data_IF_947691403904
#
_entry.id   IF_947691403904
#
_cell.length_a   1.000
_cell.length_b   1.000
_cell.length_c   1.000
_cell.angle_alpha   90.00
_cell.angle_beta   90.00
_cell.angle_gamma   90.00
#
_symmetry.space_group_name_H-M   'P 1'
#
loop_
_entity.id
_entity.type
_entity.pdbx_description
1 polymer ?
#
# COMPACT_ATOMS: atom_id res chain seq x y z
N UNK A 1 6.77 10.72 31.04
CA UNK A 1 6.28 9.40 30.86
C UNK A 1 7.41 7.75 30.65
N UNK A 2 7.35 7.17 31.16
CA UNK A 2 7.85 5.95 31.27
C UNK A 2 7.81 5.51 29.63
N UNK A 3 8.62 4.12 28.82
CA UNK A 3 8.99 3.89 28.22
C UNK A 3 7.51 3.05 27.50
N UNK A 4 7.02 2.42 28.65
CA UNK A 4 6.04 1.39 28.49
C UNK A 4 4.67 2.18 28.39
N UNK A 5 4.65 3.37 29.00
CA UNK A 5 3.42 4.19 28.92
C UNK A 5 3.08 4.40 27.56
N UNK A 6 4.05 5.33 27.23
CA UNK A 6 4.06 5.86 25.84
C UNK A 6 4.33 4.77 24.75
N UNK A 7 4.82 3.27 24.73
CA UNK A 7 4.28 2.68 23.65
C UNK A 7 2.76 1.92 24.05
N UNK A 8 2.24 2.13 25.26
CA UNK A 8 0.64 1.11 25.34
C UNK A 8 -0.25 2.63 24.64
N UNK A 9 0.42 3.65 24.65
CA UNK A 9 -0.54 4.60 24.38
C UNK A 9 -0.64 4.45 22.69
N UNK A 10 0.74 4.31 22.21
CA UNK A 10 1.04 3.99 21.07
C UNK A 10 0.45 2.98 19.89
N UNK A 11 0.69 2.10 20.63
CA UNK A 11 -0.23 0.41 20.10
C UNK A 11 -2.34 0.67 20.37
N UNK A 12 -2.10 1.16 21.27
CA UNK A 12 -3.42 1.57 21.28
C UNK A 12 -4.30 2.64 20.06
N UNK A 13 -3.57 3.66 20.06
CA UNK A 13 -3.91 4.52 18.73
C UNK A 13 -3.70 3.70 17.33
N UNK A 14 -2.61 3.10 17.11
CA UNK A 14 -2.40 2.10 15.95
C UNK A 14 -3.44 1.01 15.58
N UNK A 15 -3.75 0.28 16.60
CA UNK A 15 -4.91 -0.67 16.35
C UNK A 15 -6.63 0.03 16.21
N UNK A 16 -6.05 1.23 17.46
CA UNK A 16 -7.82 2.05 16.97
C UNK A 16 -7.59 2.26 15.79
N UNK A 17 -6.75 3.02 14.93
CA UNK A 17 -6.21 3.48 13.65
C UNK A 17 -7.26 2.20 12.19
N UNK A 18 -6.52 1.40 12.68
CA UNK A 18 -6.08 0.22 12.30
C UNK A 18 -7.86 -0.72 11.74
N UNK A 19 -8.52 -0.37 13.35
CA UNK A 19 -9.58 -0.91 13.33
C UNK A 19 -11.17 0.05 12.60
N UNK A 20 -10.77 0.89 12.80
CA UNK A 20 -11.24 2.58 11.94
C UNK A 20 -11.18 2.31 10.30
N UNK A 21 -10.03 2.30 9.88
CA UNK A 21 -9.73 1.87 8.73
C UNK A 21 -10.53 0.49 8.11
N UNK A 22 -10.45 -0.50 9.26
CA UNK A 22 -10.82 -2.04 8.68
C UNK A 22 -12.48 -1.71 8.55
N UNK A 23 -13.36 -0.92 9.13
CA UNK A 23 -14.50 -0.47 9.19
C UNK A 23 -15.25 -0.37 8.56
N UNK A 24 -14.49 1.43 8.44
CA UNK A 24 -14.58 2.30 6.86
C UNK A 24 -14.46 1.83 5.63
N UNK A 25 -13.14 1.20 5.75
CA UNK A 25 -12.95 0.88 3.86
C UNK A 25 -14.05 -0.16 3.43
N UNK A 26 -15.29 -0.01 3.89
CA UNK A 26 -16.25 -0.90 2.81
C UNK A 26 -16.20 -2.71 2.88
N UNK A 27 -15.23 -3.19 3.66
CA UNK A 27 -15.19 -4.02 3.43
C UNK A 27 -15.81 -5.37 4.55
N UNK A 28 -17.36 -5.31 4.75
CA UNK A 28 -18.13 -5.82 5.90
C UNK A 28 -17.75 -7.30 6.01
N UNK A 29 -17.91 -8.13 4.91
CA UNK A 29 -17.46 -9.63 5.38
C UNK A 29 -16.12 -10.43 6.04
N UNK A 30 -15.41 -9.38 6.75
CA UNK A 30 -14.30 -9.46 7.78
C UNK A 30 -14.28 -10.04 8.84
N UNK A 31 -13.64 -11.05 9.55
CA UNK A 31 -14.23 -11.50 11.14
C UNK A 31 -13.65 -10.37 11.61
N UNK A 32 -12.62 -9.00 11.45
CA UNK A 32 -12.73 -7.94 12.08
C UNK A 32 -13.61 -6.69 12.32
N UNK A 33 -14.50 -6.93 11.28
CA UNK A 33 -15.56 -5.64 10.36
C UNK A 33 -16.37 -6.42 11.28
N UNK A 34 -16.94 -7.85 11.42
CA UNK A 34 -17.98 -8.22 12.37
C UNK A 34 -17.89 -7.88 13.92
N UNK A 35 -16.85 -8.56 14.18
CA UNK A 35 -16.55 -7.80 15.90
C UNK A 35 -16.44 -6.28 16.00
N UNK A 36 -16.23 -5.77 15.11
CA UNK A 36 -16.06 -3.98 15.34
C UNK A 36 -17.66 -3.69 15.61
N UNK A 37 -18.57 -4.27 14.40
CA UNK A 37 -19.99 -4.31 14.34
C UNK A 37 -20.27 -4.78 15.49
N UNK A 38 -20.11 -5.53 16.14
CA UNK A 38 -21.00 -5.99 17.49
C UNK A 38 -20.42 -5.30 18.91
N UNK A 39 -19.09 -4.71 18.78
CA UNK A 39 -18.68 -4.12 20.09
C UNK A 39 -19.50 -2.48 19.74
N UNK A 40 -19.27 -2.19 18.37
CA UNK A 40 -19.82 -0.96 18.07
C UNK A 40 -21.73 -0.56 18.63
N UNK A 41 -22.36 -2.02 18.21
CA UNK A 41 -23.93 -2.33 18.28
C UNK A 41 -24.02 -2.16 20.19
N UNK A 42 -22.81 -2.40 20.73
CA UNK A 42 -22.64 -2.31 22.23
C UNK A 42 -22.59 -1.31 22.77
N UNK A 43 -21.58 -0.14 22.43
CA UNK A 43 -21.84 1.28 22.77
C UNK A 43 -22.61 2.09 22.13
N UNK A 44 -23.50 1.79 20.86
CA UNK A 44 -23.90 2.90 20.16
C UNK A 44 -25.41 3.41 21.03
N UNK A 45 -25.74 2.38 21.88
CA UNK A 45 -26.82 3.47 23.03
C UNK A 45 -26.47 4.14 23.74
N UNK A 46 -25.00 4.06 23.99
CA UNK A 46 -24.49 5.47 24.87
C UNK A 46 -24.18 7.09 24.45
N UNK A 47 -23.97 6.56 23.40
CA UNK A 47 -23.37 7.41 22.10
C UNK A 47 -24.87 8.53 21.41
N UNK A 48 -24.68 9.78 22.00
CA UNK A 48 -26.14 11.11 21.27
C UNK A 48 -26.21 9.97 19.75
N UNK A 49 -27.53 10.34 19.03
CA UNK A 49 -27.46 9.96 18.00
C UNK A 49 -26.79 11.48 16.89
N UNK A 50 -26.77 12.53 17.53
CA UNK A 50 -26.34 13.62 16.97
C UNK A 50 -24.58 13.29 16.65
N UNK A 51 -24.18 12.79 17.72
CA UNK A 51 -22.71 12.36 17.56
C UNK A 51 -21.98 11.60 16.84
N UNK A 52 -23.35 9.91 16.64
CA UNK A 52 -23.50 9.08 15.68
C UNK A 52 -23.34 9.32 14.20
N UNK A 53 -24.10 10.56 13.93
CA UNK A 53 -24.74 11.21 12.96
C UNK A 53 -23.24 12.03 11.92
N UNK A 54 -22.74 12.85 12.81
CA UNK A 54 -21.72 13.42 12.32
C UNK A 54 -20.40 12.43 12.38
N UNK A 55 -20.04 11.73 13.34
CA UNK A 55 -19.13 10.53 13.59
C UNK A 55 -19.31 9.66 12.13
N UNK A 56 -20.46 9.30 11.37
CA UNK A 56 -20.63 9.03 10.41
C UNK A 56 -20.51 9.50 9.01
N UNK A 57 -20.83 10.78 9.28
CA UNK A 57 -20.83 11.73 7.89
C UNK A 57 -19.34 12.47 7.77
N UNK A 58 -18.57 12.47 8.69
CA UNK A 58 -17.14 12.39 8.96
C UNK A 58 -16.21 11.62 8.32
N UNK A 59 -16.62 10.27 8.84
CA UNK A 59 -16.26 9.46 8.21
C UNK A 59 -16.10 8.86 6.74
N UNK A 60 -17.00 8.86 6.69
CA UNK A 60 -17.55 9.00 4.82
C UNK A 60 -17.52 10.00 4.44
N UNK A 61 -17.35 11.19 5.00
CA UNK A 61 -15.96 12.36 3.73
C UNK A 61 -14.70 12.05 4.07
N UNK A 62 -14.10 11.54 5.21
CA UNK A 62 -12.76 11.38 5.17
C UNK A 62 -12.17 10.00 4.18
N UNK A 63 -12.94 8.75 4.57
CA UNK A 63 -12.61 7.72 3.70
C UNK A 63 -13.39 7.52 2.61
N UNK A 64 -14.21 8.15 1.91
CA UNK A 64 -15.75 8.12 0.82
C UNK A 64 -15.59 9.22 0.02
N UNK A 65 -14.86 10.10 0.37
CA UNK A 65 -14.47 11.46 -0.65
C UNK A 65 -13.61 11.40 -0.48
N UNK A 66 -12.96 11.84 -2.05
CA UNK A 66 -11.76 12.76 -2.21
C UNK A 66 -11.66 13.92 -1.33
N UNK A 67 -10.62 13.62 -0.83
CA UNK A 67 -9.91 15.31 0.30
C UNK A 67 -8.35 15.25 -0.17
N UNK A 68 -7.81 16.52 0.44
CA UNK A 68 -6.79 16.39 0.67
C UNK A 68 -6.74 15.76 2.24
N UNK A 69 -7.14 15.94 2.97
CA UNK A 69 -6.63 14.95 4.38
C UNK A 69 -5.34 14.32 4.38
N UNK A 70 -5.97 12.66 3.69
CA UNK A 70 -4.71 11.88 3.90
C UNK A 70 -3.51 12.41 3.13
N UNK A 71 -3.74 13.28 1.71
CA UNK A 71 -2.14 13.86 1.82
C UNK A 71 -1.46 14.67 2.44
N UNK A 72 -2.00 15.75 3.11
CA UNK A 72 -1.41 16.14 4.37
C UNK A 72 -1.32 15.48 5.34
N UNK A 73 -2.08 14.74 5.82
CA UNK A 73 -1.81 13.71 6.98
C UNK A 73 -0.17 12.99 6.58
N UNK A 74 -0.12 12.47 5.61
CA UNK A 74 0.83 11.60 5.17
C UNK A 74 2.06 12.12 4.92
N UNK A 75 2.35 13.50 4.79
CA UNK A 75 3.08 14.33 4.36
C UNK A 75 3.69 14.74 5.61
N UNK A 76 2.76 15.06 6.82
CA UNK A 76 3.17 15.75 7.79
C UNK A 76 3.18 13.72 8.92
N UNK A 77 2.98 13.29 8.81
CA UNK A 77 3.65 11.82 9.21
C UNK A 77 5.13 11.43 8.90
N UNK A 78 5.47 12.26 7.22
CA UNK A 78 6.47 11.51 6.46
C UNK A 78 8.05 12.92 7.35
N UNK A 79 7.13 14.52 7.37
CA UNK A 79 8.28 15.23 7.96
C UNK A 79 8.54 14.68 9.56
N UNK A 80 7.45 14.24 10.07
CA UNK A 80 7.94 13.89 11.76
C UNK A 80 8.88 12.42 11.69
N UNK A 81 8.63 12.07 10.78
CA UNK A 81 9.59 10.13 10.54
C UNK A 81 10.88 10.41 10.05
N UNK A 82 11.20 12.17 9.19
CA UNK A 82 12.58 11.70 8.54
C UNK A 82 12.86 13.11 9.97
N UNK A 83 12.35 14.12 10.60
CA UNK A 83 13.04 14.39 11.24
C UNK A 83 13.13 13.61 13.09
N UNK A 84 13.06 13.29 13.02
CA UNK A 84 13.64 12.14 14.20
C UNK A 84 14.53 11.44 13.58
N UNK A 85 14.73 10.47 12.78
CA UNK A 85 15.85 10.18 11.92
C UNK A 85 16.58 11.06 11.51
N UNK A 86 16.48 12.66 11.19
CA UNK A 86 17.63 13.76 11.27
C UNK A 86 18.24 13.57 12.59
N UNK A 87 17.34 14.00 13.43
CA UNK A 87 18.03 14.28 14.71
C UNK A 87 18.74 12.95 15.63
N UNK A 88 18.38 12.12 15.48
CA UNK A 88 18.41 10.55 15.89
C UNK A 88 19.85 9.79 15.14
N UNK A 89 19.63 9.70 13.78
CA UNK A 89 20.83 9.40 13.23
C UNK A 89 21.62 9.88 12.37
N UNK A 90 21.27 10.95 11.72
CA UNK A 90 21.84 11.76 10.58
C UNK A 90 23.45 12.45 11.75
N UNK A 91 23.10 12.86 13.01
CA UNK A 91 24.23 13.56 13.24
C UNK A 91 25.29 12.28 13.63
N UNK A 92 24.46 10.95 14.28
CA UNK A 92 25.86 10.29 14.47
C UNK A 92 26.62 9.28 13.08
N UNK A 93 25.86 9.80 12.26
CA UNK A 93 26.52 9.68 10.89
C UNK A 93 27.40 10.27 10.36
N UNK A 94 26.82 11.68 10.68
CA UNK A 94 27.79 12.56 10.37
C UNK A 94 29.25 12.59 11.61
N UNK A 95 29.31 12.49 12.54
CA UNK A 95 30.08 12.44 13.30
C UNK A 95 31.08 11.26 13.48
N UNK A 96 30.85 10.35 12.94
CA UNK A 96 31.41 8.98 11.81
C UNK A 96 31.93 8.62 10.62
N UNK A 97 32.05 9.60 10.24
CA UNK A 97 32.45 9.62 9.02
C UNK A 97 31.60 9.26 7.46
N UNK A 98 30.37 9.28 7.95
CA UNK A 98 29.65 8.49 6.77
C UNK A 98 29.68 9.66 5.56
N UNK A 99 29.66 9.22 4.33
CA UNK A 99 30.02 9.92 3.42
C UNK A 99 28.74 10.84 3.01
N UNK A 100 29.25 12.34 2.39
CA UNK A 100 27.89 13.45 2.28
C UNK A 100 26.68 12.21 1.50
N UNK A 101 27.14 11.78 0.38
CA UNK A 101 26.50 11.30 -0.76
C UNK A 101 25.35 9.98 0.23
N UNK A 102 26.01 9.10 1.06
CA UNK A 102 25.42 8.33 1.18
C UNK A 102 24.05 9.02 2.20
N UNK A 103 24.57 10.09 2.86
CA UNK A 103 23.35 11.34 3.64
C UNK A 103 22.64 11.52 2.93
N UNK A 104 22.85 11.99 1.72
CA UNK A 104 21.59 13.12 0.84
C UNK A 104 20.62 11.60 0.77
N UNK A 105 21.38 10.51 -0.36
CA UNK A 105 20.57 9.52 -0.84
C UNK A 105 18.85 9.59 0.00
N UNK A 106 18.72 9.42 1.39
CA UNK A 106 17.69 9.23 1.71
C UNK A 106 16.45 10.43 1.33
N UNK A 107 17.12 11.38 1.67
CA UNK A 107 16.29 13.13 1.18
C UNK A 107 16.09 13.08 0.02
N UNK A 108 16.93 12.38 -0.96
CA UNK A 108 16.61 12.16 -2.48
C UNK A 108 15.54 11.59 -2.51
N UNK A 109 15.45 9.99 -1.86
CA UNK A 109 14.75 9.33 -1.85
C UNK A 109 12.73 9.44 -1.61
N UNK A 110 13.01 10.39 -0.36
CA UNK A 110 12.31 10.78 0.36
C UNK A 110 11.22 12.14 -0.88
N UNK A 111 12.05 12.46 -1.24
CA UNK A 111 11.66 14.27 -2.72
C UNK A 111 10.72 13.11 -3.72
N UNK A 112 11.22 12.68 -4.26
CA UNK A 112 10.85 11.02 -5.10
C UNK A 112 9.70 10.30 -4.57
N UNK A 113 9.87 10.17 -3.93
CA UNK A 113 8.45 9.10 -3.15
C UNK A 113 7.47 9.81 -3.17
N UNK A 114 7.70 11.61 -2.36
CA UNK A 114 6.59 12.35 -2.18
C UNK A 114 5.82 12.82 -3.27
N UNK A 115 6.94 13.38 -4.37
CA UNK A 115 6.51 13.64 -5.77
C UNK A 115 5.48 12.84 -5.79
N UNK A 116 5.91 11.27 -6.25
CA UNK A 116 5.20 10.20 -7.31
C UNK A 116 4.00 9.92 -6.21
N UNK A 117 4.02 9.84 -4.43
CA UNK A 117 2.52 9.69 -3.80
C UNK A 117 1.65 11.44 -4.05
N UNK A 118 2.13 12.36 -4.55
CA UNK A 118 1.37 13.40 -4.94
C UNK A 118 0.88 13.04 -6.14
N UNK A 119 1.19 12.51 -7.20
CA UNK A 119 1.01 12.08 -8.60
C UNK A 119 -0.64 11.31 -8.73
N UNK A 120 -0.07 10.01 -7.72
CA UNK A 120 -0.64 8.97 -7.28
C UNK A 120 -2.01 9.57 -7.00
N UNK A 121 -2.12 9.93 -6.09
CA UNK A 121 -2.86 10.74 -5.39
C UNK A 121 -3.97 11.70 -6.38
N UNK A 122 -3.87 12.67 -6.86
CA UNK A 122 -3.87 13.89 -7.68
C UNK A 122 -4.25 13.71 -9.00
N UNK A 123 -3.99 12.34 -9.74
CA UNK A 123 -4.48 12.12 -11.37
C UNK A 123 -5.60 11.38 -11.19
N UNK A 124 -6.24 11.83 -12.72
CA UNK A 124 -7.34 10.81 -12.63
C UNK A 124 -7.04 9.51 -12.78
N UNK A 125 -8.16 8.32 -12.26
CA UNK A 125 -7.47 7.45 -12.43
C UNK A 125 -8.31 6.53 -13.38
N UNK A 126 -8.57 7.37 -14.72
CA UNK A 126 -9.58 7.11 -16.04
C UNK A 126 -11.37 7.26 -15.44
N UNK A 127 -11.75 8.02 -14.98
CA UNK A 127 -13.02 7.99 -14.69
C UNK A 127 -13.93 8.25 -15.68
N UNK A 128 -15.49 7.33 -15.89
CA UNK A 128 -15.71 7.37 -16.94
C UNK A 128 -16.64 8.19 -17.37
N UNK A 129 -17.01 8.89 -18.11
CA UNK A 129 -18.34 10.08 -17.63
C UNK A 129 -18.93 9.70 -19.18
N UNK A 130 -19.48 10.59 -19.23
CA UNK A 130 -20.94 10.43 -20.68
C UNK A 130 -19.99 11.64 -21.90
N UNK A 131 -19.28 12.53 -21.11
CA UNK A 131 -18.27 12.87 -22.43
C UNK A 131 -17.46 12.02 -23.26
N UNK A 132 -16.33 10.63 -22.70
CA UNK A 132 -15.65 10.37 -22.95
C UNK A 132 -15.71 8.27 -22.96
N UNK A 133 -17.38 8.51 -22.81
CA UNK A 133 -17.73 7.22 -22.61
C UNK A 133 -17.99 6.37 -24.24
N UNK A 134 -17.98 6.67 -25.23
CA UNK A 134 -18.07 6.26 -26.43
C UNK A 134 -16.56 5.72 -26.85
N UNK A 135 -15.84 7.01 -26.77
CA UNK A 135 -14.39 6.63 -27.07
C UNK A 135 -13.85 5.13 -26.34
N UNK A 136 -14.04 5.81 -25.08
CA UNK A 136 -13.68 4.32 -23.65
C UNK A 136 -14.45 2.85 -23.76
N UNK A 137 -15.04 2.63 -24.52
CA UNK A 137 -15.86 1.63 -25.06
C UNK A 137 -15.42 0.51 -26.16
N UNK A 138 -14.36 1.42 -27.08
CA UNK A 138 -13.85 0.86 -28.04
C UNK A 138 -12.35 0.67 -27.61
N UNK A 139 -11.58 1.22 -26.81
CA UNK A 139 -10.15 0.99 -25.87
C UNK A 139 -9.76 -0.52 -25.96
N UNK A 140 -10.93 -1.23 -25.27
CA UNK A 140 -10.42 -2.57 -24.97
C UNK A 140 -11.57 -3.75 -25.50
N UNK A 141 -10.83 -4.46 -26.24
CA UNK A 141 -12.17 -5.59 -26.67
C UNK A 141 -12.63 -6.54 -25.37
N UNK A 142 -14.27 -6.74 -25.25
CA UNK A 142 -14.70 -7.63 -24.83
C UNK A 142 -14.06 -9.13 -25.25
N UNK A 143 -13.91 -9.97 -24.16
CA UNK A 143 -13.55 -10.90 -23.91
C UNK A 143 -14.41 -12.36 -24.12
N UNK A 144 -15.89 -11.82 -23.36
CA UNK A 144 -16.96 -12.42 -22.85
C UNK A 144 -16.64 -13.30 -22.23
N UNK A 145 -15.87 -13.46 -21.06
CA UNK A 145 -15.33 -14.69 -20.14
C UNK A 145 -15.32 -14.16 -18.76
N UNK A 146 -14.58 -12.83 -19.06
CA UNK A 146 -14.51 -11.72 -17.96
C UNK A 146 -15.31 -10.35 -18.08
N UNK A 147 -15.50 -10.06 -18.95
CA UNK A 147 -15.88 -8.57 -19.42
C UNK A 147 -16.60 -8.93 -20.54
N UNK A 148 -18.55 -9.21 -20.33
CA UNK A 148 -19.43 -9.43 -21.53
C UNK A 148 -19.85 -7.97 -21.93
N UNK A 149 -20.14 -7.89 -23.15
CA UNK A 149 -20.72 -6.78 -24.06
C UNK A 149 -22.16 -6.49 -23.25
N UNK A 150 -22.76 -4.94 -23.39
CA UNK A 150 -23.60 -4.40 -23.17
C UNK A 150 -24.16 -4.38 -21.72
N UNK A 151 -23.27 -4.92 -20.64
CA UNK A 151 -23.03 -4.77 -19.23
C UNK A 151 -23.61 -3.17 -18.87
N UNK A 152 -24.96 -2.74 -18.47
CA UNK A 152 -24.76 -1.49 -17.62
C UNK A 152 -24.69 -1.73 -15.95
N UNK A 153 -23.64 -0.61 -15.46
CA UNK A 153 -23.89 -0.14 -14.84
C UNK A 153 -25.11 -0.24 -13.99
N UNK A 154 -25.16 -0.40 -12.66
CA UNK A 154 -26.60 0.27 -12.28
C UNK A 154 -26.61 1.61 -11.24
N UNK A 155 -25.34 2.09 -11.38
CA UNK A 155 -25.75 3.39 -10.39
C UNK A 155 -24.99 4.34 -11.43
N UNK A 156 -24.28 4.12 -12.22
CA UNK A 156 -23.64 5.31 -13.28
C UNK A 156 -24.84 5.05 -14.68
N UNK A 157 -25.53 4.82 -14.75
CA UNK A 157 -26.22 4.41 -16.11
C UNK A 157 -25.39 4.43 -17.59
N UNK A 158 -24.19 4.17 -17.60
CA UNK A 158 -23.77 3.51 -18.33
C UNK A 158 -23.28 2.64 -18.63
N UNK A 159 -23.30 2.23 -20.03
CA UNK A 159 -22.55 0.67 -20.39
C UNK A 159 -20.99 0.50 -19.96
N UNK A 160 -20.65 -0.51 -19.62
CA UNK A 160 -19.21 -0.85 -18.58
C UNK A 160 -18.40 -0.97 -20.07
N UNK A 161 -17.25 -0.55 -20.63
CA UNK A 161 -16.37 -1.26 -21.27
C UNK A 161 -15.78 -1.60 -20.49
N UNK A 162 -15.12 -3.17 -21.71
CA UNK A 162 -14.25 -3.67 -20.87
C UNK A 162 -12.98 -3.10 -20.05
N UNK A 163 -12.75 -4.06 -18.98
CA UNK A 163 -12.04 -3.84 -17.92
C UNK A 163 -12.16 -2.87 -17.32
N UNK A 164 -13.41 -2.00 -17.01
CA UNK A 164 -14.26 -1.44 -16.08
C UNK A 164 -14.49 -1.85 -15.15
N UNK A 165 -14.72 -1.19 -13.82
CA UNK A 165 -15.59 -1.07 -12.98
C UNK A 165 -16.15 -0.35 -11.82
N UNK A 166 -17.59 -0.30 -11.32
CA UNK A 166 -17.58 0.81 -11.15
C UNK A 166 -17.14 0.77 -9.36
N UNK A 167 -16.51 1.81 -9.17
CA UNK A 167 -15.62 1.66 -7.15
C UNK A 167 -17.47 2.57 -6.63
N UNK A 168 -17.33 1.61 -5.38
CA UNK A 168 -18.75 2.20 -4.98
C UNK A 168 -18.47 3.17 -3.58
N UNK A 169 -17.07 3.46 -3.56
CA UNK A 169 -16.38 4.45 -2.60
C UNK A 169 -16.54 5.63 -3.14
N UNK A 170 -15.55 5.58 -4.22
CA UNK A 170 -15.82 6.58 -5.16
C UNK A 170 -17.28 6.98 -5.93
N UNK A 171 -17.96 6.42 -5.57
CA UNK A 171 -19.37 6.33 -6.37
C UNK A 171 -18.95 6.73 -8.19
N UNK A 172 -17.87 6.33 -8.17
CA UNK A 172 -18.20 6.11 -10.01
C UNK A 172 -17.32 5.15 -11.33
N UNK A 173 -17.54 4.98 -12.31
CA UNK A 173 -16.90 3.97 -13.28
C UNK A 173 -15.66 4.53 -13.58
N UNK A 174 -14.49 3.50 -13.16
CA UNK A 174 -13.20 3.66 -13.91
C UNK A 174 -12.72 2.62 -14.55
N UNK A 175 -12.13 3.03 -15.56
CA UNK A 175 -11.37 1.89 -16.82
C UNK A 175 -10.78 1.46 -16.68
N UNK A 176 -9.90 0.38 -17.28
CA UNK A 176 -9.20 -0.60 -15.95
C UNK A 176 -9.03 -0.35 -15.16
N UNK A 177 -9.95 -0.63 -14.45
CA UNK A 177 -9.87 -0.61 -12.73
C UNK A 177 -9.26 -2.48 -12.16
N UNK A 178 -8.33 -1.49 -11.39
CA UNK A 178 -7.56 -2.45 -10.62
C UNK A 178 -8.05 -2.41 -8.94
N UNK A 179 -7.86 -1.39 -8.02
CA UNK A 179 -8.15 -1.01 -7.05
C UNK A 179 -8.88 0.05 -6.55
N UNK A 180 -9.42 0.36 -5.41
CA UNK A 180 -9.66 1.75 -4.86
C UNK A 180 -8.37 1.20 -3.52
N UNK A 181 -7.49 2.65 -3.32
CA UNK A 181 -6.55 2.97 -2.62
C UNK A 181 -6.80 3.64 -1.62
N UNK A 182 -7.30 3.34 0.00
CA UNK A 182 -7.45 4.31 1.05
C UNK A 182 -6.54 4.78 1.03
N UNK A 183 -5.23 4.10 1.01
CA UNK A 183 -3.97 5.00 1.09
C UNK A 183 -3.28 6.08 0.33
N UNK A 184 -4.05 6.12 -0.56
CA UNK A 184 -4.07 7.20 -1.64
C UNK A 184 -5.38 7.94 -2.07
N UNK A 185 -6.10 7.89 -1.01
CA UNK A 185 -7.58 8.09 -0.90
C UNK A 185 -8.34 8.10 -2.48
N UNK A 186 -7.54 7.21 -3.42
CA UNK A 186 -8.50 7.21 -5.25
C UNK A 186 -8.52 5.90 -5.66
N UNK A 187 -8.97 5.76 -6.80
CA UNK A 187 -8.96 4.84 -7.22
C UNK A 187 -7.76 4.69 -7.94
N UNK A 188 -7.15 3.06 -8.61
CA UNK A 188 -6.05 2.79 -8.96
C UNK A 188 -6.56 2.07 -10.58
N UNK A 189 -5.92 3.29 -11.50
CA UNK A 189 -7.57 3.11 -13.19
C UNK A 189 -5.87 2.76 -13.87
N UNK A 190 -6.68 3.21 -15.33
CA UNK A 190 -5.65 3.34 -16.43
C UNK A 190 -4.72 4.26 -16.60
N UNK A 191 -4.98 5.30 -15.97
CA UNK A 191 -4.40 6.66 -15.93
C UNK A 191 -3.71 6.78 -14.84
N UNK A 192 -3.24 6.04 -13.95
CA UNK A 192 -2.73 6.64 -12.56
C UNK A 192 -1.80 4.97 -12.06
N UNK A 193 -1.99 3.77 -12.46
CA UNK A 193 -1.41 2.89 -12.21
C UNK A 193 0.09 2.85 -12.61
N UNK A 194 0.94 3.14 -13.15
CA UNK A 194 2.25 3.99 -13.32
C UNK A 194 2.51 4.61 -12.42
N UNK A 195 1.83 5.53 -11.83
CA UNK A 195 2.31 6.46 -10.57
C UNK A 195 2.37 5.59 -9.12
N UNK A 196 1.11 4.75 -8.91
CA UNK A 196 1.27 3.81 -7.98
C UNK A 196 2.53 2.59 -7.81
N UNK A 197 2.87 1.79 -9.14
CA UNK A 197 3.66 1.47 -8.98
C UNK A 197 5.06 1.74 -8.62
N UNK A 198 5.56 3.05 -9.56
CA UNK A 198 7.08 4.17 -9.00
C UNK A 198 6.72 4.34 -7.27
N UNK A 199 5.58 5.06 -7.38
CA UNK A 199 5.33 5.21 -5.78
C UNK A 199 5.41 3.84 -5.12
N UNK A 200 4.95 2.63 -5.30
CA UNK A 200 5.65 1.69 -4.19
C UNK A 200 6.89 1.00 -4.84
N UNK A 201 7.62 1.51 -5.20
CA UNK A 201 8.72 1.19 -5.62
C UNK A 201 9.81 1.92 -4.96
N UNK A 202 9.52 3.21 -5.08
CA UNK A 202 10.08 4.15 -4.54
C UNK A 202 9.99 4.48 -2.72
N UNK A 203 8.83 3.44 -2.52
CA UNK A 203 8.58 3.94 -0.59
C UNK A 203 9.58 2.38 -0.15
N UNK A 204 9.50 1.42 -0.91
CA UNK A 204 10.86 -0.27 -0.48
C UNK A 204 11.97 0.72 -0.63
N UNK A 205 12.63 1.68 -1.53
CA UNK A 205 14.15 1.80 -2.04
C UNK A 205 13.88 2.84 -0.66
N UNK A 206 13.39 4.09 -0.42
CA UNK A 206 13.26 4.27 0.83
C UNK A 206 13.61 4.45 2.09
N UNK A 207 12.73 2.96 2.75
CA UNK A 207 12.36 1.86 3.85
C UNK A 207 13.68 0.86 3.38
N UNK A 208 14.47 0.68 2.71
CA UNK A 208 15.66 -0.31 2.84
C UNK A 208 16.53 0.81 2.73
N UNK A 209 16.77 1.72 2.10
CA UNK A 209 18.08 2.55 2.48
C UNK A 209 17.84 3.31 4.04
N UNK A 210 17.14 3.73 4.20
CA UNK A 210 17.35 4.57 5.85
C UNK A 210 17.63 3.02 6.76
N UNK A 211 16.86 1.57 6.53
CA UNK A 211 17.19 0.57 7.42
C UNK A 211 18.61 0.22 7.49
N UNK A 212 19.25 0.42 5.81
CA UNK A 212 20.63 0.07 5.97
C UNK A 212 21.44 1.21 6.38
N UNK A 213 20.92 1.97 6.47
CA UNK A 213 21.76 3.33 7.10
C UNK A 213 21.79 3.28 8.19
N UNK A 214 20.66 2.82 9.07
CA UNK A 214 20.83 2.96 10.29
C UNK A 214 21.03 1.78 10.95
N UNK A 215 21.18 0.98 10.23
CA UNK A 215 21.94 -0.78 10.47
C UNK A 215 23.55 -0.48 10.75
N UNK A 216 23.66 0.00 9.41
CA UNK A 216 25.47 0.50 9.48
C UNK A 216 25.77 1.61 10.74
N UNK A 217 24.96 2.40 11.04
CA UNK A 217 25.38 3.42 12.37
C UNK A 217 25.17 2.46 13.68
N UNK A 218 24.22 1.65 14.24
CA UNK A 218 24.25 0.49 14.93
C UNK A 218 25.63 -0.43 15.09
N UNK A 219 26.51 -0.88 13.98
CA UNK A 219 27.29 -1.69 13.55
C UNK A 219 28.51 -1.03 14.22
N UNK A 220 28.73 0.66 13.44
CA UNK A 220 29.63 1.08 13.70
C UNK A 220 29.86 1.62 15.20
N UNK A 221 28.48 1.93 16.11
CA UNK A 221 28.79 2.46 17.59
C UNK A 221 29.31 0.77 18.06
N UNK A 222 29.04 -0.52 17.47
CA UNK A 222 29.38 -1.69 18.36
C UNK A 222 31.01 -1.97 17.89
N UNK A 223 31.21 -1.70 17.03
CA UNK A 223 33.06 -1.33 16.31
C UNK A 223 33.18 -0.51 17.07
N UNK A 224 33.08 0.81 17.84
CA UNK A 224 33.80 1.60 17.98
C UNK A 224 34.07 1.58 19.59
N UNK A 225 33.08 1.11 20.11
CA UNK A 225 33.12 0.73 21.55
C UNK A 225 34.00 -0.58 21.91
N UNK A 226 34.39 -1.34 21.09
CA UNK A 226 34.84 -2.46 21.33
C UNK A 226 34.10 -3.87 21.96
N UNK A 227 32.95 -3.71 21.70
CA UNK A 227 31.52 -4.14 22.24
C UNK A 227 31.66 -5.47 21.77
N UNK A 228 32.61 -5.99 21.13
CA UNK A 228 32.77 -7.29 19.82
C UNK A 228 34.15 -7.98 21.04
N UNK A 229 34.81 -7.31 21.77
CA UNK A 229 35.72 -8.09 22.44
C UNK A 229 35.36 -7.74 23.74
N UNK A 230 34.39 -7.51 24.21
CA UNK A 230 34.02 -7.26 25.79
C UNK A 230 33.91 -8.22 26.48
N UNK A 231 34.22 -8.36 28.25
CA UNK A 231 34.21 -9.47 28.99
C UNK A 231 33.46 -8.64 29.97
N UNK A 232 32.40 -9.78 30.84
CA UNK A 232 31.93 -9.51 31.51
C UNK A 232 32.03 -10.89 32.95
N UNK A 233 31.65 -10.53 33.74
CA UNK A 233 32.21 -11.32 35.04
C UNK A 233 30.90 -11.87 35.51
N UNK A 234 30.88 -13.00 35.55
CA UNK A 234 29.52 -14.16 35.53
C UNK A 234 29.17 -14.04 37.42
N UNK A 235 28.49 -14.39 38.14
CA UNK A 235 27.95 -14.39 39.30
C UNK A 235 29.13 -15.66 40.31
N UNK A 236 29.63 -16.38 39.05
CA UNK A 236 30.67 -17.46 39.88
C UNK A 236 32.19 -16.66 39.67
N UNK A 237 32.65 -15.49 38.94
CA UNK A 237 33.58 -15.15 38.78
C UNK A 237 34.41 -15.03 37.55
N UNK A 238 34.10 -15.69 36.93
CA UNK A 238 34.82 -16.03 35.65
C UNK A 238 34.31 -14.96 34.23
N UNK A 239 35.77 -15.21 33.80
CA UNK A 239 35.01 -14.63 32.73
C UNK A 239 34.56 -15.01 31.02
N UNK A 240 33.44 -14.10 30.91
CA UNK A 240 32.81 -14.85 29.75
C UNK A 240 32.89 -13.35 28.92
N UNK A 241 32.79 -13.93 27.65
CA UNK A 241 33.37 -13.18 26.40
C UNK A 241 31.50 -12.62 26.00
N UNK A 242 31.49 -11.27 26.10
CA UNK A 242 30.25 -10.63 25.50
C UNK A 242 29.71 -11.17 24.34
N UNK A 243 28.74 -11.88 24.42
CA UNK A 243 28.01 -13.10 22.90
C UNK A 243 27.13 -11.91 22.68
N UNK A 244 26.54 -11.96 21.81
CA UNK A 244 25.74 -11.50 20.11
C UNK A 244 24.68 -10.80 21.57
N UNK A 245 23.97 -11.77 22.34
CA UNK A 245 22.82 -11.37 22.91
C UNK A 245 23.13 -10.23 24.01
N UNK A 246 24.10 -10.10 24.45
CA UNK A 246 24.48 -9.06 25.16
C UNK A 246 24.79 -7.63 24.86
N UNK A 247 25.41 -8.16 23.18
CA UNK A 247 25.42 -6.53 22.06
C UNK A 247 24.19 -6.09 22.47
N UNK A 248 23.02 -7.30 21.78
CA UNK A 248 21.75 -6.73 20.84
C UNK A 248 20.91 -6.14 22.68
N UNK A 249 20.99 -6.80 23.65
CA UNK A 249 20.58 -5.91 25.02
C UNK A 249 20.83 -4.67 25.44
N UNK A 250 22.44 -4.37 24.96
CA UNK A 250 23.12 -3.54 24.77
C UNK A 250 22.90 -1.81 23.72
N UNK A 251 22.39 -2.97 23.32
CA UNK A 251 22.37 -1.61 21.90
C UNK A 251 20.64 -1.43 22.29
N UNK A 252 19.78 -2.03 22.74
CA UNK A 252 18.76 -1.78 23.14
C UNK A 252 18.55 -1.03 24.25
N UNK A 253 19.15 -0.98 24.89
CA UNK A 253 19.68 -0.16 26.54
C UNK A 253 19.93 1.14 26.07
N UNK A 254 20.87 1.27 25.03
CA UNK A 254 21.67 2.44 24.47
C UNK A 254 20.80 2.78 23.63
N UNK A 255 20.56 2.46 22.66
CA UNK A 255 19.95 3.38 21.41
C UNK A 255 18.76 3.16 21.54
N UNK A 256 17.67 2.14 22.46
CA UNK A 256 16.36 2.22 22.17
C UNK A 256 15.43 2.68 21.19
N UNK A 257 15.17 3.77 20.72
CA UNK A 257 14.35 4.67 19.54
C UNK A 257 14.96 3.81 18.15
N UNK A 258 16.23 4.10 18.43
CA UNK A 258 16.63 3.55 16.90
C UNK A 258 16.69 2.30 16.41
N UNK A 259 16.59 0.85 17.67
CA UNK A 259 16.82 0.09 17.59
C UNK A 259 14.81 -0.60 17.10
N UNK A 260 14.12 0.36 17.73
CA UNK A 260 12.52 0.38 17.54
C UNK A 260 12.66 0.64 16.32
N UNK A 261 12.72 1.95 15.79
CA UNK A 261 12.95 2.33 14.45
C UNK A 261 13.14 1.90 13.59
N UNK A 262 14.36 0.96 13.51
CA UNK A 262 15.19 0.05 12.89
C UNK A 262 14.33 -1.52 12.54
N UNK A 263 14.09 -1.88 13.30
CA UNK A 263 13.02 -3.48 13.51
C UNK A 263 11.39 -2.67 12.69
N UNK A 264 10.96 -1.03 13.40
CA UNK A 264 9.59 -1.16 12.61
C UNK A 264 10.03 -0.90 11.17
N UNK A 265 10.84 -0.31 10.70
CA UNK A 265 11.39 0.01 9.18
C UNK A 265 11.66 -1.14 8.62
N UNK A 266 12.45 -2.20 9.01
CA UNK A 266 12.64 -3.97 8.88
C UNK A 266 11.25 -4.03 8.31
N UNK A 267 10.32 -4.25 9.06
CA UNK A 267 8.94 -5.11 8.93
C UNK A 267 7.93 -4.32 7.78
N UNK A 268 8.16 -3.15 7.73
CA UNK A 268 7.38 -2.37 6.82
C UNK A 268 8.06 -2.34 5.48
N UNK A 269 9.30 -2.55 5.67
CA UNK A 269 10.26 -3.15 3.94
C UNK A 269 9.37 -4.01 3.63
N UNK A 270 9.33 -5.36 4.72
CA UNK A 270 9.14 -6.65 4.29
C UNK A 270 7.48 -6.70 3.21
N UNK A 271 7.19 -5.91 4.12
CA UNK A 271 5.35 -6.21 3.67
C UNK A 271 5.23 -5.15 2.78
N UNK A 272 5.86 -3.91 2.57
CA UNK A 272 5.52 -3.16 1.34
C UNK A 272 6.12 -3.81 0.26
N UNK A 273 7.67 -4.88 0.38
CA UNK A 273 7.97 -5.25 -0.42
C UNK A 273 7.36 -6.43 -1.36
N UNK A 274 6.80 -6.99 -0.74
CA UNK A 274 5.77 -8.40 -1.11
C UNK A 274 4.71 -7.60 -1.81
N UNK A 275 4.04 -6.53 -1.12
CA UNK A 275 2.80 -6.00 -1.77
C UNK A 275 3.52 -5.63 -3.46
N UNK A 276 4.71 -4.81 -3.24
CA UNK A 276 5.22 -4.21 -4.91
C UNK A 276 5.68 -5.37 -5.57
N UNK A 277 5.86 -6.83 -5.27
CA UNK A 277 6.24 -7.77 -6.13
C UNK A 277 4.93 -8.50 -6.28
N UNK A 278 4.04 -8.04 -5.86
CA UNK A 278 2.59 -8.80 -6.36
C UNK A 278 2.05 -7.86 -7.35
N UNK A 279 2.29 -6.66 -7.38
CA UNK A 279 1.80 -5.24 -7.98
C UNK A 279 2.64 -5.75 -9.38
N UNK A 280 4.23 -5.61 -9.04
CA UNK A 280 4.49 -5.75 -10.29
C UNK A 280 4.27 -7.34 -11.21
N UNK A 281 4.28 -8.13 -10.72
CA UNK A 281 3.55 -9.59 -11.53
C UNK A 281 2.55 -9.64 -12.17
N UNK A 282 1.33 -8.78 -11.33
CA UNK A 282 0.13 -8.17 -12.45
C UNK A 282 0.64 -7.74 -13.53
N UNK A 283 1.17 -6.46 -13.23
CA UNK A 283 1.84 -5.56 -14.21
C UNK A 283 2.70 -6.29 -15.29
N UNK A 284 3.59 -7.08 -15.05
CA UNK A 284 4.04 -8.54 -15.90
C UNK A 284 3.42 -9.34 -17.15
N UNK A 285 2.07 -9.28 -16.59
CA UNK A 285 1.03 -10.40 -16.98
C UNK A 285 0.11 -9.71 -17.45
N UNK A 286 0.04 -8.02 -17.45
CA UNK A 286 -0.67 -7.45 -18.07
C UNK A 286 -2.41 -7.67 -17.57
N UNK A 287 -2.49 -7.68 -15.94
CA UNK A 287 -3.57 -8.26 -15.21
C UNK A 287 -4.08 -7.01 -13.99
N UNK A 288 -5.26 -6.89 -14.07
CA UNK A 288 -5.56 -5.84 -12.92
C UNK A 288 -5.44 -7.02 -11.61
N UNK A 289 -5.20 -5.90 -10.51
CA UNK A 289 -5.93 -7.12 -9.25
C UNK A 289 -7.18 -7.55 -9.04
N UNK A 290 -8.30 -6.21 -9.42
CA UNK A 290 -10.02 -6.80 -9.85
C UNK A 290 -9.80 -7.90 -10.37
N UNK A 291 -8.90 -8.26 -12.02
CA UNK A 291 -9.34 -9.42 -12.78
C UNK A 291 -8.77 -10.22 -12.13
N UNK A 292 -7.29 -10.54 -11.57
CA UNK A 292 -7.06 -11.97 -10.75
C UNK A 292 -8.15 -12.15 -9.61
N UNK A 293 -8.75 -11.51 -8.68
CA UNK A 293 -9.71 -12.12 -8.16
C UNK A 293 -10.72 -12.11 -8.96
N UNK A 294 -11.18 -11.58 -9.89
CA UNK A 294 -12.43 -12.41 -10.71
C UNK A 294 -12.22 -13.61 -11.05
N UNK A 295 -11.14 -13.81 -11.71
CA UNK A 295 -10.55 -14.96 -12.00
C UNK A 295 -10.40 -16.16 -11.26
N UNK A 296 -10.11 -15.85 -9.83
CA UNK A 296 -9.92 -16.97 -9.21
C UNK A 296 -11.57 -17.28 -9.04
N UNK A 297 -12.60 -16.83 -9.09
CA UNK A 297 -13.73 -17.10 -8.42
C UNK A 297 -14.45 -17.50 -9.67
N UNK A 298 -14.30 -17.84 -11.32
CA UNK A 298 -14.40 -18.41 -12.16
C UNK A 298 -13.90 -19.51 -11.85
N UNK A 299 -14.87 -20.73 -11.02
CA UNK A 299 -15.05 -22.11 -11.43
C UNK A 299 -16.19 -21.77 -12.66
N UNK A 300 -15.87 -22.82 -13.95
CA UNK A 300 -16.81 -22.87 -14.42
C UNK A 300 -18.80 -23.07 -14.35
N UNK A 301 -19.21 -21.59 -14.38
CA UNK A 301 -20.55 -21.82 -14.09
C UNK A 301 -21.54 -22.98 -14.84
N UNK A 302 -20.92 -23.03 -15.81
CA UNK A 302 -21.41 -23.94 -17.22
C UNK A 302 -21.39 -25.92 -16.34
N UNK A 303 -20.88 -26.10 -15.32
CA UNK A 303 -20.11 -27.21 -14.95
C UNK A 303 -21.15 -27.34 -13.72
N UNK A 304 -22.38 -28.47 -14.16
CA UNK A 304 -23.02 -29.12 -13.50
C UNK A 304 -22.24 -30.08 -12.92
N UNK A 305 -22.64 -30.72 -11.79
CA UNK A 305 -21.69 -31.35 -11.31
C UNK A 305 -21.99 -33.16 -12.02
N UNK A 306 -22.76 -33.39 -13.23
CA UNK A 306 -23.03 -34.53 -13.87
C UNK A 306 -22.53 -34.28 -15.57
N UNK A 307 -22.50 -33.05 -16.07
CA UNK A 307 -22.10 -32.99 -17.30
C UNK A 307 -20.15 -32.95 -17.23
N UNK A 308 -19.64 -34.17 -17.96
CA UNK A 308 -18.33 -34.43 -18.34
C UNK A 308 -17.99 -34.11 -19.67
N UNK A 309 -18.13 -32.66 -19.75
CA UNK A 309 -17.86 -32.10 -21.25
C UNK A 309 -15.88 -31.47 -20.66
N UNK A 310 -15.00 -31.37 -20.75
CA UNK A 310 -13.85 -31.30 -21.04
C UNK A 310 -14.14 -29.57 -21.44
N UNK A 311 -14.03 -28.75 -20.35
CA UNK A 311 -14.27 -27.48 -20.46
C UNK A 311 -12.72 -26.84 -19.65
N UNK A 312 -11.89 -26.86 -20.54
CA UNK A 312 -10.64 -26.65 -20.56
C UNK A 312 -11.00 -25.00 -20.67
N UNK A 313 -10.96 -24.20 -19.51
CA UNK A 313 -11.29 -22.69 -19.25
C UNK A 313 -9.69 -22.65 -19.20
N UNK A 314 -8.97 -22.53 -20.62
CA UNK A 314 -7.47 -21.34 -21.00
C UNK A 314 -6.95 -20.37 -20.19
N UNK A 315 -7.66 -20.29 -18.40
CA UNK A 315 -6.75 -19.74 -17.81
C UNK A 315 -5.56 -19.99 -17.32
N UNK A 316 -4.71 -19.42 -17.51
CA UNK A 316 -3.41 -20.18 -17.21
C UNK A 316 -3.27 -18.76 -16.20
N UNK A 317 -2.66 -19.33 -14.73
CA UNK A 317 -2.81 -18.64 -13.51
C UNK A 317 -1.30 -17.66 -13.84
N UNK A 318 -0.34 -18.18 -14.63
CA UNK A 318 0.90 -17.80 -14.81
C UNK A 318 1.08 -16.55 -15.85
N UNK A 319 0.00 -16.90 -16.60
CA UNK A 319 0.10 -16.25 -17.83
C UNK A 319 -0.64 -14.98 -18.14
N UNK A 320 -1.81 -15.27 -17.36
CA UNK A 320 -3.53 -14.47 -17.46
C UNK A 320 -3.66 -14.06 -18.64
N UNK A 321 -5.20 -13.59 -18.35
CA UNK A 321 -5.83 -13.65 -19.68
C UNK A 321 -5.41 -12.57 -20.86
N UNK A 322 -4.68 -11.50 -20.74
CA UNK A 322 -4.44 -10.20 -21.58
C UNK A 322 -2.82 -9.83 -21.83
N UNK A 323 -2.35 -10.95 -21.58
CA UNK A 323 -0.58 -11.32 -21.19
C UNK A 323 -0.04 -11.07 -23.00
N UNK A 324 0.90 -10.12 -23.21
CA UNK A 324 1.03 -9.83 -24.77
C UNK A 324 2.31 -9.61 -24.75
N UNK A 325 3.23 -10.23 -24.17
CA UNK A 325 4.56 -10.45 -23.72
C UNK A 325 5.02 -8.85 -22.94
N UNK A 326 6.14 -9.34 -21.86
CA UNK A 326 6.78 -8.42 -20.73
C UNK A 326 6.56 -6.86 -21.26
N UNK A 327 7.20 -6.39 -22.23
CA UNK A 327 7.73 -5.23 -23.14
C UNK A 327 6.33 -4.21 -23.29
N UNK A 328 5.50 -5.05 -23.98
CA UNK A 328 4.40 -4.84 -24.36
C UNK A 328 2.98 -4.59 -23.39
N UNK A 329 3.34 -5.43 -21.95
CA UNK A 329 2.51 -5.08 -20.76
C UNK A 329 2.71 -4.30 -20.16
N UNK A 330 4.19 -4.04 -19.89
CA UNK A 330 4.84 -2.78 -19.19
C UNK A 330 4.64 -1.62 -20.17
N UNK A 331 4.69 -1.21 -21.24
CA UNK A 331 4.63 -0.63 -22.11
C UNK A 331 2.90 0.10 -22.20
N UNK A 332 2.26 -0.39 -22.18
CA UNK A 332 0.62 -0.33 -21.69
C UNK A 332 0.42 0.34 -20.15
N UNK A 333 1.23 -0.05 -19.40
CA UNK A 333 1.12 0.40 -18.10
C UNK A 333 1.86 2.29 -17.90
N UNK A 334 2.94 2.75 -18.39
CA UNK A 334 3.32 3.39 -18.50
C UNK A 334 2.57 4.56 -19.67
N UNK A 335 2.45 4.13 -20.53
CA UNK A 335 1.96 4.78 -21.92
C UNK A 335 0.58 4.04 -22.06
N UNK A 336 -0.35 3.92 -21.08
CA UNK A 336 -1.73 3.42 -21.99
C UNK A 336 -2.42 3.73 -22.84
N UNK A 337 -3.18 2.94 -23.28
CA UNK A 337 -3.98 2.82 -24.80
C UNK A 337 -4.79 4.34 -24.84
N UNK A 338 -4.98 5.34 -25.81
CA UNK A 338 -5.64 6.27 -25.99
C UNK A 338 -6.98 5.70 -27.03
N UNK A 339 -8.47 6.27 -26.91
CA UNK A 339 -8.71 5.95 -27.70
C UNK A 339 -8.71 6.77 -28.94
N UNK A 340 -8.73 5.68 -30.19
CA UNK A 340 -8.33 6.44 -31.40
C UNK A 340 -9.38 7.21 -31.92
N UNK A 341 -8.91 8.41 -32.09
CA UNK A 341 -9.49 9.83 -32.27
C UNK A 341 -9.69 9.82 -34.17
N UNK A 342 -10.79 9.38 -34.90
CA UNK A 342 -11.17 9.14 -36.29
C UNK A 342 -10.92 10.80 -36.21
N UNK A 343 -9.85 11.05 -37.16
CA UNK A 343 -9.75 12.15 -37.56
C UNK A 343 -11.38 12.63 -38.14
N UNK A 344 -11.68 13.39 -37.98
CA UNK A 344 -12.50 13.72 -38.81
C UNK A 344 -12.26 14.62 -40.05
N UNK A 345 -12.71 13.97 -41.28
CA UNK A 345 -12.21 13.74 -42.57
C UNK A 345 -11.82 15.28 -43.01
#
# INVERSE_FOLDING_TARGET
MDFLTLFGIYVAVVLTCIALVCKYSGHQQTPLGLLLDKFTGIFSPWIPQCLQSICYRTMHRLFHQRNNFFLYLHLLLEVVVYGEFSYEVFGFCLDMGTSSISLCIPYVLLAVKSYLFYLCCSRDPGTLTKANHTAELKVYQYDEKLFQQGVKCSTCQLVKPARSKHCRVCNRCVQRFDHHCVWVNNCIGVQNTRYFLLYLLSVCAMAGNIAVLTADMLLQAVLRTGLLHAHYIDEQGEQQPAGPLFIIQHLFLTFPKIVFMLGFLVFVFFLLAGYSMFHMYLALINQTSNEWFKGKGHNCQHCHPYSAHNCRTSYNPFRGFYHRGILKNLGEIFWPLCPVQKKRN
#
